data_IF_432558955281
#
_entry.id   IF_432558955281
#
_cell.length_a   1.000
_cell.length_b   1.000
_cell.length_c   1.000
_cell.angle_alpha   90.00
_cell.angle_beta   90.00
_cell.angle_gamma   90.00
#
_symmetry.space_group_name_H-M   'P 1'
#
loop_
_entity.id
_entity.type
_entity.pdbx_description
1 polymer ?
#
# COMPACT_ATOMS: atom_id res chain seq x y z
N UNK A 1 6.07 0.49 0.87
CA UNK A 1 5.86 -0.73 0.39
C UNK A 1 5.84 -0.38 -0.96
N UNK A 2 6.36 -1.52 -1.72
CA UNK A 2 6.30 -1.80 -3.10
C UNK A 2 5.16 -2.77 -3.40
N UNK A 3 4.58 -2.32 -4.55
CA UNK A 3 3.46 -3.27 -4.83
C UNK A 3 3.09 -3.97 -5.09
N UNK A 4 4.05 -5.43 -5.08
CA UNK A 4 4.51 -6.44 -4.47
C UNK A 4 4.17 -7.03 -3.04
N UNK A 5 4.25 -6.08 -2.62
CA UNK A 5 4.29 -6.18 -1.00
C UNK A 5 2.58 -6.24 -0.64
N UNK A 6 2.51 -4.78 -1.14
CA UNK A 6 1.08 -5.00 -0.82
C UNK A 6 -0.22 -5.76 -1.12
N UNK A 7 0.05 -6.25 -2.78
CA UNK A 7 -0.63 -7.30 -3.11
C UNK A 7 -0.12 -8.83 -2.02
N UNK A 8 0.73 -9.10 -1.37
CA UNK A 8 0.62 -9.90 -0.91
C UNK A 8 0.16 -9.85 0.48
N UNK A 9 0.69 -8.60 0.94
CA UNK A 9 -0.19 -8.49 2.29
C UNK A 9 -1.82 -8.43 2.43
N UNK A 10 -2.16 -7.48 1.42
CA UNK A 10 -3.66 -7.51 1.19
C UNK A 10 -4.41 -8.56 0.62
N UNK A 11 -3.67 -9.51 -0.11
CA UNK A 11 -4.03 -10.77 -0.83
C UNK A 11 -4.90 -10.09 -1.43
N UNK A 12 -4.69 -9.74 -2.62
CA UNK A 12 -5.28 -8.68 -3.73
C UNK A 12 -4.80 -8.72 -4.86
N UNK A 13 -5.25 -8.22 -6.11
CA UNK A 13 -4.72 -8.03 -7.60
C UNK A 13 -4.25 -6.85 -7.81
N UNK A 14 -3.76 -6.58 -9.37
CA UNK A 14 -3.37 -5.54 -9.22
C UNK A 14 -4.38 -4.26 -10.19
N UNK A 15 -5.60 -4.90 -10.00
CA UNK A 15 -6.92 -3.94 -10.17
C UNK A 15 -6.88 -3.85 -9.50
N UNK A 16 -7.44 -4.64 -8.16
CA UNK A 16 -8.22 -3.89 -6.85
C UNK A 16 -7.57 -2.81 -6.22
N UNK A 17 -5.51 -3.00 -6.53
CA UNK A 17 -4.55 -2.31 -5.60
C UNK A 17 -4.90 -0.50 -6.40
N UNK A 18 -5.40 -1.26 -7.42
CA UNK A 18 -5.05 0.56 -8.97
C UNK A 18 -6.52 1.17 -7.84
N UNK A 19 -7.58 0.18 -7.54
CA UNK A 19 -8.52 0.95 -7.06
C UNK A 19 -9.02 1.62 -6.21
N UNK A 20 -8.19 0.98 -5.02
CA UNK A 20 -8.06 1.36 -3.38
C UNK A 20 -6.86 2.84 -3.64
N UNK A 21 -6.31 2.58 -4.50
CA UNK A 21 -4.84 4.07 -5.27
C UNK A 21 -6.12 5.09 -5.16
N UNK A 22 -7.04 4.73 -6.46
CA UNK A 22 -7.78 6.05 -7.31
C UNK A 22 -8.96 6.03 -5.88
N UNK A 23 -9.58 5.47 -4.97
CA UNK A 23 -10.20 5.68 -4.06
C UNK A 23 -9.68 7.03 -2.88
N UNK A 24 -8.47 6.75 -2.68
CA UNK A 24 -8.05 7.51 -1.74
C UNK A 24 -7.85 6.81 -0.61
N UNK A 25 -8.01 4.98 -0.57
CA UNK A 25 -7.66 4.38 0.45
C UNK A 25 -6.29 3.75 0.75
N UNK A 26 -5.79 3.88 -0.05
CA UNK A 26 -4.06 3.66 -0.34
C UNK A 26 -3.63 5.05 -0.84
N UNK A 27 -2.73 5.22 0.18
CA UNK A 27 -1.41 6.38 -0.39
C UNK A 27 -0.42 6.12 -1.47
N UNK A 28 -0.15 7.28 -2.13
CA UNK A 28 1.07 7.14 -2.95
C UNK A 28 2.23 7.80 -1.73
N UNK A 29 3.47 7.26 -1.10
CA UNK A 29 4.29 8.46 -0.61
C UNK A 29 4.98 9.03 -1.48
N UNK A 30 5.73 8.11 -2.07
CA UNK A 30 6.67 8.75 -3.31
C UNK A 30 6.65 7.83 -4.67
N UNK A 31 7.21 8.50 -5.84
CA UNK A 31 7.49 7.61 -7.08
C UNK A 31 8.74 7.56 -7.68
N UNK A 32 9.30 6.49 -7.95
CA UNK A 32 10.60 6.39 -7.74
C UNK A 32 11.25 5.42 -9.28
N UNK A 33 11.77 6.18 -10.34
CA UNK A 33 11.58 5.61 -11.55
C UNK A 33 10.37 5.02 -12.54
N UNK A 34 9.29 5.84 -12.32
CA UNK A 34 7.98 5.44 -12.71
C UNK A 34 7.45 4.41 -11.52
N UNK A 35 8.24 3.58 -10.81
CA UNK A 35 7.22 2.93 -9.82
C UNK A 35 6.58 3.35 -8.21
N UNK A 36 5.86 3.14 -7.53
CA UNK A 36 5.30 3.65 -6.89
C UNK A 36 5.37 2.82 -5.44
N UNK A 37 6.20 3.74 -4.59
CA UNK A 37 6.09 3.03 -3.14
C UNK A 37 4.73 3.65 -2.40
N UNK A 38 4.18 3.18 -1.63
CA UNK A 38 2.78 3.04 -1.18
C UNK A 38 2.77 3.03 0.16
N UNK A 39 2.34 3.93 0.54
CA UNK A 39 2.29 3.89 2.43
C UNK A 39 1.81 2.86 3.07
N UNK A 40 2.68 2.46 3.95
CA UNK A 40 2.21 1.25 4.32
C UNK A 40 1.03 1.08 5.70
N UNK A 41 1.08 2.55 6.21
CA UNK A 41 -0.27 2.75 7.20
C UNK A 41 -1.47 2.87 6.52
N UNK A 42 -1.57 2.73 5.63
CA UNK A 42 -2.63 3.29 4.77
C UNK A 42 -3.36 1.60 4.42
N UNK A 43 -1.77 0.70 3.93
CA UNK A 43 -2.01 -0.42 3.66
C UNK A 43 -2.71 -1.17 5.07
N UNK A 44 -2.30 -1.61 6.02
CA UNK A 44 -2.46 -1.92 7.11
C UNK A 44 -3.75 -1.59 7.81
N UNK A 45 -4.06 -0.19 7.84
CA UNK A 45 -5.30 0.29 7.91
C UNK A 45 -6.44 -0.31 6.96
N UNK A 46 -6.53 -0.64 5.89
CA UNK A 46 -7.11 -1.59 5.08
C UNK A 46 -7.19 -2.70 5.57
N UNK A 47 -6.29 -3.61 5.90
CA UNK A 47 -6.21 -4.74 6.80
C UNK A 47 -6.67 -5.03 8.35
N UNK A 48 -7.19 -3.67 8.81
CA UNK A 48 -7.26 -3.78 9.89
C UNK A 48 -6.43 -3.67 10.97
N UNK A 49 -5.51 -3.56 11.31
CA UNK A 49 -4.27 -4.02 11.69
C UNK A 49 -3.13 -2.79 11.81
N UNK A 50 -2.79 -2.67 12.59
CA UNK A 50 -1.01 -1.63 13.03
C UNK A 50 -0.34 -2.08 12.68
N UNK A 51 0.13 -0.82 11.30
CA UNK A 51 1.29 -1.44 10.65
C UNK A 51 2.79 -1.56 11.53
N UNK A 52 3.43 -3.08 11.07
CA UNK A 52 4.78 -2.97 12.28
C UNK A 52 5.73 -1.63 12.05
N UNK A 53 6.50 -1.90 13.19
CA UNK A 53 7.45 -0.91 13.73
C UNK A 53 8.22 -0.41 12.67
N UNK A 54 8.79 -1.04 11.56
CA UNK A 54 9.71 -1.29 10.55
C UNK A 54 8.96 0.15 9.42
N UNK A 55 7.92 -0.04 9.71
CA UNK A 55 6.98 1.11 8.34
C UNK A 55 6.86 2.06 9.12
N UNK A 56 6.89 2.40 10.97
CA UNK A 56 6.35 3.53 11.78
C UNK A 56 7.72 4.41 11.63
N UNK A 57 7.73 5.60 11.40
CA UNK A 57 8.88 6.60 11.89
C UNK A 57 8.52 7.01 13.23
#
# INVERSE_FOLDING_TARGET
>A
MRAKEVLAVLGICRRTLARYVKSGQIKIDITINGQHRYNAESVYRLLGQEAPEIYKK
#
